data_IF_497973228220
#
_entry.id   IF_497973228220
#
_cell.length_a   1.000
_cell.length_b   1.000
_cell.length_c   1.000
_cell.angle_alpha   90.00
_cell.angle_beta   90.00
_cell.angle_gamma   90.00
#
_symmetry.space_group_name_H-M   'P 1'
#
loop_
_entity.id
_entity.type
_entity.pdbx_description
1 polymer ?
#
# COMPACT_ATOMS: atom_id res chain seq x y z
N UNK A 1 -14.79 6.86 -14.15
CA UNK A 1 -14.01 5.06 -14.36
C UNK A 1 -14.50 4.36 -15.61
N UNK A 2 -13.92 3.87 -16.78
CA UNK A 2 -14.32 3.27 -17.45
C UNK A 2 -14.36 1.29 -17.11
N UNK A 3 -15.15 0.95 -17.67
CA UNK A 3 -15.51 -0.57 -17.34
C UNK A 3 -13.98 -1.17 -17.08
N UNK A 4 -13.33 -1.09 -18.22
CA UNK A 4 -12.05 -1.71 -18.30
C UNK A 4 -10.96 -1.37 -17.29
N UNK A 5 -10.93 -0.50 -16.73
CA UNK A 5 -10.63 0.30 -15.56
C UNK A 5 -10.49 -0.07 -14.62
N UNK A 6 -11.66 -0.67 -14.36
CA UNK A 6 -12.66 -1.67 -12.89
C UNK A 6 -11.64 -2.88 -12.80
N UNK A 7 -11.99 -3.06 -14.17
CA UNK A 7 -11.50 -4.35 -13.99
C UNK A 7 -9.85 -4.38 -13.64
N UNK A 8 -8.78 -3.54 -14.54
CA UNK A 8 -7.62 -3.75 -13.96
C UNK A 8 -7.17 -3.40 -12.43
N UNK A 9 -7.87 -2.82 -12.24
CA UNK A 9 -7.85 -2.47 -10.67
C UNK A 9 -8.23 -4.02 -9.65
N UNK A 10 -9.87 -4.44 -10.15
CA UNK A 10 -9.69 -5.40 -9.51
C UNK A 10 -8.69 -6.72 -9.99
N UNK A 11 -7.87 -6.94 -11.21
CA UNK A 11 -6.95 -7.73 -11.32
C UNK A 11 -5.65 -7.94 -10.11
N UNK A 12 -5.31 -6.05 -10.42
CA UNK A 12 -3.85 -6.08 -9.52
C UNK A 12 -3.91 -6.15 -7.79
N UNK A 13 -5.65 -5.76 -7.23
CA UNK A 13 -5.83 -5.81 -6.07
C UNK A 13 -5.75 -7.59 -5.63
N UNK A 14 -6.15 -8.67 -7.02
CA UNK A 14 -6.50 -10.11 -6.66
C UNK A 14 -5.34 -10.24 -6.37
N UNK A 15 -4.19 -10.02 -7.26
CA UNK A 15 -2.64 -10.55 -7.33
C UNK A 15 -2.00 -10.18 -5.68
N UNK A 16 -2.72 -8.78 -5.75
CA UNK A 16 -2.08 -8.29 -4.59
C UNK A 16 -2.09 -9.07 -3.21
N UNK A 17 -3.12 -9.54 -3.11
CA UNK A 17 -4.18 -10.21 -1.90
C UNK A 17 -3.16 -11.81 -1.79
N UNK A 18 -3.54 -12.34 -3.13
CA UNK A 18 -2.13 -13.37 -3.13
C UNK A 18 -0.76 -13.51 -2.55
N UNK A 19 -0.67 -12.17 -3.12
CA UNK A 19 0.63 -11.86 -2.48
C UNK A 19 1.10 -11.94 -1.66
N UNK A 20 0.31 -11.17 -0.69
CA UNK A 20 0.24 -10.90 0.79
C UNK A 20 -0.22 -12.23 1.59
N UNK A 21 -1.03 -13.02 1.00
CA UNK A 21 -1.44 -14.57 1.61
C UNK A 21 -0.31 -15.03 1.55
N UNK A 22 0.85 -15.31 0.34
CA UNK A 22 2.10 -16.39 0.16
C UNK A 22 2.51 -15.48 1.48
N UNK A 23 3.07 -14.29 1.34
CA UNK A 23 3.80 -13.71 2.30
C UNK A 23 4.02 -13.90 3.66
N UNK A 24 2.82 -13.77 4.20
CA UNK A 24 1.92 -14.04 5.30
C UNK A 24 2.15 -15.71 5.65
N UNK A 25 2.32 -16.85 4.43
CA UNK A 25 2.46 -18.28 5.11
C UNK A 25 4.18 -18.20 5.55
N UNK A 26 5.26 -17.40 5.21
CA UNK A 26 6.33 -17.61 5.64
C UNK A 26 6.87 -16.77 6.93
N UNK A 27 6.51 -17.60 8.13
CA UNK A 27 7.30 -16.49 9.17
C UNK A 27 8.74 -17.00 9.66
N UNK A 28 8.75 -15.05 9.71
CA UNK A 28 10.20 -14.74 10.18
C UNK A 28 10.44 -13.19 9.41
N UNK A 29 9.86 -13.17 8.56
CA UNK A 29 10.00 -11.87 7.68
C UNK A 29 8.84 -11.05 8.12
N UNK A 30 8.65 -9.71 8.85
CA UNK A 30 7.96 -9.06 8.64
C UNK A 30 7.20 -9.04 7.72
N UNK A 31 5.77 -9.15 7.44
CA UNK A 31 5.17 -9.04 6.22
C UNK A 31 4.55 -7.82 5.54
N UNK A 32 5.70 -6.97 5.13
CA UNK A 32 5.17 -6.18 4.24
C UNK A 32 4.25 -6.30 3.30
N UNK A 33 3.32 -4.87 2.71
CA UNK A 33 1.75 -4.84 2.45
C UNK A 33 2.01 -5.21 1.17
N UNK A 34 2.57 -5.84 0.36
CA UNK A 34 2.89 -5.81 -1.14
C UNK A 34 1.27 -5.29 -2.06
N UNK A 35 -0.14 -5.50 -1.91
CA UNK A 35 -1.19 -4.73 -1.95
C UNK A 35 -0.85 -3.77 -2.14
N UNK A 36 0.03 -2.71 -1.72
CA UNK A 36 0.37 -1.24 -1.95
C UNK A 36 1.12 -1.34 -3.19
N UNK A 37 2.08 -1.96 -3.63
CA UNK A 37 2.50 -1.79 -5.30
C UNK A 37 1.68 -2.15 -6.00
N UNK A 38 0.90 -3.37 -5.94
CA UNK A 38 -0.52 -3.49 -6.98
C UNK A 38 -1.50 -2.24 -7.03
N UNK A 39 -2.07 -1.82 -5.53
CA UNK A 39 -3.01 -0.71 -5.86
C UNK A 39 -2.16 0.32 -6.70
N UNK A 40 -0.83 0.65 -6.75
CA UNK A 40 -0.08 2.46 -6.58
C UNK A 40 0.11 1.87 -8.33
N UNK A 41 0.38 0.69 -8.84
CA UNK A 41 0.31 0.95 -9.92
C UNK A 41 -0.48 0.32 -11.00
N UNK A 42 -1.45 0.37 -10.53
CA UNK A 42 -3.37 0.65 -10.73
C UNK A 42 -3.89 1.87 -10.89
N UNK A 43 -2.95 2.90 -9.94
CA UNK A 43 -3.35 3.95 -9.78
C UNK A 43 -3.14 5.08 -11.24
N UNK A 44 -1.71 4.21 -11.14
CA UNK A 44 -0.56 5.02 -11.84
C UNK A 44 -1.45 4.73 -13.19
N UNK A 45 -1.45 3.22 -13.76
CA UNK A 45 -1.79 3.32 -15.18
C UNK A 45 -3.47 4.07 -15.38
N UNK A 46 -3.92 3.60 -14.67
CA UNK A 46 -5.35 3.88 -14.97
C UNK A 46 -5.65 5.98 -14.51
N UNK A 47 -4.95 6.12 -13.79
CA UNK A 47 -5.17 7.95 -13.46
C UNK A 47 -6.80 8.10 -12.91
N UNK A 48 -7.20 7.45 -11.84
CA UNK A 48 -8.32 7.72 -11.66
C UNK A 48 -8.39 8.80 -11.11
N UNK A 49 -9.46 9.70 -10.47
CA UNK A 49 -10.09 10.80 -9.54
C UNK A 49 -9.59 10.41 -8.44
N UNK A 50 -9.61 11.54 -7.23
CA UNK A 50 -8.84 11.51 -6.15
C UNK A 50 -9.98 10.51 -5.47
N UNK A 51 -11.31 11.15 -5.54
CA UNK A 51 -12.23 10.07 -5.00
C UNK A 51 -12.66 8.47 -5.16
N UNK A 52 -12.02 8.10 -6.69
CA UNK A 52 -11.76 6.91 -7.29
C UNK A 52 -10.49 6.13 -6.34
N UNK A 53 -9.60 6.95 -6.51
CA UNK A 53 -8.21 6.47 -5.62
C UNK A 53 -8.09 6.09 -4.51
N UNK A 54 -9.32 7.27 -3.57
CA UNK A 54 -9.64 6.33 -2.45
C UNK A 54 -10.34 5.21 -2.19
N UNK A 55 -11.53 5.09 -3.41
CA UNK A 55 -12.30 3.66 -3.24
C UNK A 55 -11.47 2.39 -3.51
N UNK A 56 -10.18 2.86 -4.15
CA UNK A 56 -9.41 2.22 -4.59
C UNK A 56 -8.91 1.45 -3.77
N UNK A 57 -8.50 2.52 -2.63
CA UNK A 57 -7.50 2.11 -1.78
C UNK A 57 -8.43 1.86 -0.26
N UNK A 58 -9.52 1.82 -0.35
CA UNK A 58 -10.64 1.58 0.85
C UNK A 58 -10.65 -0.16 0.37
N UNK A 59 -10.89 -0.19 -1.27
CA UNK A 59 -11.40 -1.88 -1.23
C UNK A 59 -9.59 -2.69 -0.63
N UNK A 60 -8.39 -1.88 -0.99
CA UNK A 60 -7.54 -2.68 -0.88
C UNK A 60 -7.15 -2.82 0.79
N UNK A 61 -7.57 -1.90 1.32
CA UNK A 61 -7.95 -1.65 3.15
C UNK A 61 -8.42 -2.92 3.69
N UNK A 62 -9.96 -3.02 3.03
CA UNK A 62 -10.43 -4.25 3.58
C UNK A 62 -9.85 -5.68 3.22
N UNK A 63 -9.58 -5.59 2.30
CA UNK A 63 -8.47 -6.89 1.23
C UNK A 63 -7.69 -6.95 2.20
N UNK A 64 -6.80 -6.16 2.84
CA UNK A 64 -5.46 -6.12 3.56
C UNK A 64 -6.14 -6.18 4.82
N UNK A 65 -7.12 -6.13 5.41
CA UNK A 65 -7.73 -6.62 6.91
C UNK A 65 -8.15 -7.89 6.85
N UNK A 66 -8.65 -8.09 6.08
CA UNK A 66 -8.99 -9.67 6.10
C UNK A 66 -8.03 -10.87 6.08
N UNK A 67 -6.89 -10.33 5.61
CA UNK A 67 -5.79 -11.04 5.03
C UNK A 67 -4.37 -11.10 5.96
N UNK A 68 -4.53 -9.76 6.73
CA UNK A 68 -3.17 -9.11 7.85
C UNK A 68 -2.98 -10.33 9.12
N UNK A 69 -1.96 -10.29 9.45
CA UNK A 69 -1.01 -11.40 10.75
C UNK A 69 -0.90 -10.00 11.54
N UNK A 70 -1.05 -8.71 11.02
CA UNK A 70 -0.95 -7.43 12.02
C UNK A 70 -1.49 -7.20 13.25
N UNK A 71 -0.98 -6.70 14.46
CA UNK A 71 -1.78 -6.69 16.19
C UNK A 71 -2.81 -5.96 16.02
N UNK A 72 -2.93 -4.91 14.64
CA UNK A 72 -4.66 -4.34 14.29
C UNK A 72 -4.92 -4.27 13.01
N UNK A 73 -5.57 -5.10 12.43
CA UNK A 73 -5.83 -5.31 11.10
C UNK A 73 -6.88 -4.02 10.37
N UNK A 74 -7.51 -3.61 11.39
CA UNK A 74 -8.93 -2.83 10.87
C UNK A 74 -8.12 -1.10 10.38
N UNK A 75 -6.70 -0.72 10.51
CA UNK A 75 -5.69 0.65 10.29
C UNK A 75 -5.76 0.70 8.99
N UNK A 76 -5.33 -1.09 8.21
CA UNK A 76 -5.74 -0.77 7.29
C UNK A 76 -6.63 0.23 6.57
N UNK A 77 -7.62 -0.01 6.75
CA UNK A 77 -9.07 0.72 6.49
C UNK A 77 -8.83 1.91 6.15
N UNK A 78 -8.04 2.51 7.02
CA UNK A 78 -7.40 4.37 6.79
C UNK A 78 -5.96 4.64 6.41
N UNK A 79 -5.03 3.41 6.54
CA UNK A 79 -4.07 4.01 6.24
C UNK A 79 -3.81 3.82 4.60
N UNK A 80 -4.78 2.87 3.98
CA UNK A 80 -4.49 2.49 2.27
C UNK A 80 -5.33 2.99 1.79
N UNK A 81 -6.75 3.69 2.12
CA UNK A 81 -7.12 5.31 1.58
C UNK A 81 -5.75 6.48 1.09
N UNK A 82 -5.77 6.44 2.62
CA UNK A 82 -4.54 7.23 2.62
C UNK A 82 -3.05 7.22 1.47
N UNK A 83 -2.65 6.15 1.56
CA UNK A 83 -1.58 5.75 0.79
C UNK A 83 -2.21 5.74 -0.84
N UNK A 84 -3.21 5.35 -1.34
CA UNK A 84 -3.55 5.16 -3.12
C UNK A 84 -4.33 7.24 -3.42
N UNK A 85 -4.44 7.95 -2.48
CA UNK A 85 -4.96 9.22 -2.34
C UNK A 85 -3.54 9.84 -2.91
N UNK A 86 -2.37 9.66 -2.02
CA UNK A 86 -0.51 10.30 -2.30
C UNK A 86 -0.22 9.78 -3.16
N UNK A 87 -0.21 8.68 -3.80
CA UNK A 87 -0.29 7.93 -5.06
C UNK A 87 -0.96 8.80 -6.14
N UNK A 88 -1.79 8.99 -6.19
CA UNK A 88 -2.29 9.93 -7.27
C UNK A 88 -2.19 10.95 -7.52
N UNK A 89 -2.49 11.55 -6.25
CA UNK A 89 -1.73 12.98 -6.53
C UNK A 89 -0.36 13.11 -6.59
N UNK A 90 0.64 12.22 -6.26
CA UNK A 90 2.23 12.10 -6.09
C UNK A 90 2.38 11.74 -7.70
N UNK A 91 1.66 10.99 -8.07
CA UNK A 91 2.03 10.53 -9.36
C UNK A 91 1.46 11.91 -10.72
N UNK A 92 0.00 12.27 -10.11
CA UNK A 92 -0.06 13.34 -10.48
C UNK A 92 0.98 14.89 -10.87
N UNK A 93 1.60 15.09 -9.82
CA UNK A 93 2.71 16.20 -9.59
C UNK A 93 4.05 15.08 -10.69
N UNK A 94 4.68 14.43 -10.30
CA UNK A 94 6.02 14.08 -10.78
C UNK A 94 5.77 13.31 -12.20
N UNK A 95 4.82 13.19 -13.00
CA UNK A 95 4.58 12.72 -14.06
C UNK A 95 5.17 13.22 -15.18
N UNK A 96 5.50 14.59 -15.75
CA UNK A 96 6.16 14.80 -16.66
C UNK A 96 8.19 15.75 -16.04
N UNK A 97 8.48 14.92 -14.46
CA UNK A 97 9.38 16.19 -14.00
C UNK A 97 10.28 15.12 -13.81
N UNK A 98 10.37 13.95 -13.12
CA UNK A 98 11.32 12.82 -13.12
C UNK A 98 11.12 11.66 -13.64
N UNK A 99 12.66 11.08 -13.94
CA UNK A 99 13.03 9.31 -14.48
C UNK A 99 12.26 8.74 -13.28
N UNK A 100 11.48 7.50 -13.40
CA UNK A 100 11.25 6.60 -12.27
C UNK A 100 10.24 7.01 -11.59
N UNK A 101 9.33 8.12 -12.28
CA UNK A 101 7.88 8.76 -11.38
C UNK A 101 7.67 7.63 -10.43
N UNK A 102 6.86 6.60 -11.23
CA UNK A 102 6.17 5.45 -11.01
C UNK A 102 6.65 4.88 -9.47
N UNK A 103 8.36 4.51 -9.08
CA UNK A 103 8.93 3.95 -8.10
C UNK A 103 8.86 5.13 -7.28
N UNK A 104 8.94 6.53 -7.28
CA UNK A 104 9.11 7.32 -6.78
C UNK A 104 7.40 7.66 -5.52
N UNK A 105 6.89 7.90 -6.41
CA UNK A 105 5.46 7.67 -6.41
C UNK A 105 4.98 6.68 -4.97
N UNK A 106 5.27 5.10 -5.76
CA UNK A 106 5.00 4.39 -4.96
C UNK A 106 5.47 3.87 -3.72
N UNK A 107 6.99 4.69 -3.58
CA UNK A 107 8.01 4.79 -2.17
C UNK A 107 6.77 5.69 -1.32
N UNK A 108 6.62 7.48 -1.45
CA UNK A 108 6.13 7.92 -0.64
C UNK A 108 4.95 7.51 -0.47
N UNK A 109 3.98 6.92 -1.45
CA UNK A 109 2.75 6.23 -1.14
C UNK A 109 2.65 5.15 0.36
N UNK A 110 3.50 4.30 -0.01
CA UNK A 110 3.89 3.21 0.98
C UNK A 110 4.67 4.16 2.34
N UNK A 111 5.22 4.99 2.42
CA UNK A 111 6.14 5.27 3.14
C UNK A 111 4.65 6.46 4.11
N UNK A 112 3.61 6.91 3.54
CA UNK A 112 2.45 7.42 3.86
C UNK A 112 1.83 6.39 4.68
N UNK A 113 1.02 5.39 3.96
CA UNK A 113 0.68 4.10 4.22
C UNK A 113 1.10 3.56 5.71
N UNK A 114 2.60 3.37 5.92
CA UNK A 114 2.97 2.62 6.92
C UNK A 114 2.93 3.62 8.25
N UNK A 115 3.16 4.62 7.99
CA UNK A 115 3.37 6.08 8.86
C UNK A 115 1.54 5.63 9.75
N UNK A 116 0.80 6.06 8.60
CA UNK A 116 -0.78 5.93 8.87
C UNK A 116 -0.56 4.89 9.65
N UNK A 117 -0.72 3.79 9.54
CA UNK A 117 -0.81 2.66 10.26
C UNK A 117 -0.04 2.63 11.45
N UNK A 118 0.80 2.92 11.55
CA UNK A 118 1.76 2.75 12.36
C UNK A 118 1.38 3.59 13.84
N UNK A 119 0.92 5.16 13.24
CA UNK A 119 -0.04 6.24 14.01
C UNK A 119 -1.31 5.75 14.39
N UNK A 120 -1.93 5.07 14.04
CA UNK A 120 -3.34 4.56 14.54
C UNK A 120 -3.08 3.49 15.15
N UNK A 121 -2.25 2.18 15.24
CA UNK A 121 -2.20 1.43 15.45
C UNK A 121 -1.52 2.22 17.42
N UNK A 122 -0.74 2.96 17.75
CA UNK A 122 0.05 3.95 18.60
C UNK A 122 -1.59 4.47 19.44
N UNK A 123 -2.08 4.64 18.67
CA UNK A 123 -3.31 5.54 19.52
C UNK A 123 -4.23 4.63 19.65
N UNK A 124 -4.49 3.67 19.23
CA UNK A 124 -5.62 2.42 19.59
C UNK A 124 -4.38 2.01 21.58
N UNK A 125 -3.18 1.68 20.72
CA UNK A 125 -2.54 1.10 22.18
C UNK A 125 -2.34 1.97 23.47
N UNK A 126 -2.30 3.19 23.06
CA UNK A 126 -2.25 4.37 24.05
C UNK A 126 -3.43 4.29 24.83
N UNK A 127 -4.82 4.38 24.31
CA UNK A 127 -6.00 3.90 24.55
C UNK A 127 -6.83 2.93 25.29
N UNK A 128 -5.45 1.89 25.73
CA UNK A 128 -5.54 0.44 26.05
C UNK A 128 -6.62 -0.54 25.36
N UNK A 129 -7.40 -0.22 24.08
CA UNK A 129 -7.63 -1.24 23.41
C UNK A 129 -6.60 -2.35 22.66
N UNK A 130 -5.73 -2.66 22.67
CA UNK A 130 -4.62 -3.40 22.73
C UNK A 130 -3.49 -3.32 23.08
N UNK A 131 -2.93 -4.55 23.55
CA UNK A 131 -1.55 -4.94 24.26
C UNK A 131 -0.22 -4.01 23.38
N UNK A 132 0.30 -3.47 24.13
CA UNK A 132 1.65 -3.27 23.40
C UNK A 132 2.79 -4.36 23.60
N UNK A 133 3.26 -4.77 22.60
CA UNK A 133 3.89 -6.55 22.76
C UNK A 133 5.38 -6.23 22.66
N UNK A 134 5.74 -4.63 22.89
CA UNK A 134 6.94 -4.39 23.11
C UNK A 134 7.37 -3.50 24.72
N UNK A 135 6.19 -3.32 25.11
CA UNK A 135 6.10 -2.62 26.68
C UNK A 135 5.82 -1.61 26.82
N UNK A 136 6.85 -0.91 25.42
CA UNK A 136 6.28 0.71 25.42
C UNK A 136 5.75 1.47 23.74
N UNK A 137 5.38 1.78 23.75
CA UNK A 137 4.86 2.42 21.85
C UNK A 137 5.89 3.27 21.44
N UNK A 138 6.71 3.20 22.19
CA UNK A 138 7.95 4.37 21.27
C UNK A 138 8.81 2.85 20.88
N UNK A 139 9.23 1.86 21.49
CA UNK A 139 9.22 0.50 21.21
C UNK A 139 9.01 -0.31 19.92
N UNK A 140 7.65 -0.13 20.22
CA UNK A 140 6.89 -0.41 18.95
C UNK A 140 7.28 0.34 17.59
N UNK A 141 7.20 1.62 17.67
CA UNK A 141 7.56 2.35 16.75
C UNK A 141 8.92 2.14 16.32
N UNK A 142 9.99 2.02 16.83
CA UNK A 142 11.23 1.72 16.38
C UNK A 142 11.21 0.41 15.64
N UNK A 143 10.81 -0.37 16.12
CA UNK A 143 10.70 -2.21 15.91
C UNK A 143 9.93 -1.81 14.36
N UNK A 144 8.77 -1.11 13.89
CA UNK A 144 7.83 -1.30 12.87
C UNK A 144 8.68 -0.32 12.21
N UNK A 145 9.63 0.73 12.06
CA UNK A 145 10.28 1.47 11.00
C UNK A 145 11.22 1.11 10.01
N UNK A 146 12.06 0.38 10.13
CA UNK A 146 12.87 -0.41 8.92
C UNK A 146 12.11 -1.19 8.31
N UNK A 147 10.73 -1.77 9.00
CA UNK A 147 9.57 -2.44 8.27
C UNK A 147 8.79 -1.70 6.57
N UNK A 148 8.83 -0.62 7.53
CA UNK A 148 7.79 0.50 6.07
C UNK A 148 8.82 0.67 5.20
N UNK A 149 10.21 1.05 5.69
CA UNK A 149 11.25 1.68 4.61
C UNK A 149 11.72 0.64 3.96
N UNK A 150 11.95 -0.82 4.23
CA UNK A 150 11.82 -2.09 3.13
C UNK A 150 10.93 -2.44 2.38
N UNK A 151 9.91 -2.34 3.37
CA UNK A 151 8.33 -2.55 2.31
C UNK A 151 8.53 -1.70 1.04
N UNK A 152 8.80 0.04 1.54
CA UNK A 152 8.69 0.74 0.98
C UNK A 152 9.30 0.70 -0.47
N UNK A 153 10.33 0.48 -0.30
CA UNK A 153 11.77 -0.03 -1.25
C UNK A 153 11.70 -1.25 -2.09
N UNK A 154 10.67 -2.56 -1.45
CA UNK A 154 10.40 -3.02 -2.23
C UNK A 154 9.00 -2.78 -3.95
N UNK A 155 8.36 -2.07 -2.48
CA UNK A 155 7.07 -2.27 -3.58
C UNK A 155 7.34 -1.00 -4.73
N UNK A 156 8.31 -0.20 -4.13
CA UNK A 156 8.75 0.47 -4.91
C UNK A 156 9.51 0.03 -6.27
N UNK A 157 10.09 -0.75 -6.30
CA UNK A 157 11.10 -1.53 -7.46
C UNK A 157 9.87 -2.74 -8.02
N UNK A 158 9.15 -3.00 -7.52
CA UNK A 158 8.09 -3.73 -7.91
C UNK A 158 6.76 -3.23 -9.10
N UNK A 159 6.41 -1.87 -8.43
CA UNK A 159 6.24 -1.03 -9.29
C UNK A 159 6.25 -0.84 -10.42
N UNK A 160 7.54 -0.43 -10.51
CA UNK A 160 8.68 -0.22 -11.31
C UNK A 160 8.81 -1.22 -12.59
N UNK A 161 9.10 -2.34 -12.20
CA UNK A 161 9.35 -3.36 -12.93
C UNK A 161 8.03 -3.61 -13.52
N UNK A 162 7.25 -3.76 -12.97
CA UNK A 162 5.60 -4.24 -13.45
C UNK A 162 4.95 -3.05 -14.39
N UNK A 163 5.59 -1.85 -13.84
CA UNK A 163 4.51 -0.63 -15.07
C UNK A 163 5.05 -1.01 -17.04
N UNK A 164 6.49 -1.29 -16.85
CA UNK A 164 6.88 -1.75 -18.13
C UNK A 164 5.91 -2.92 -18.74
N UNK A 165 5.70 -4.07 -18.88
CA UNK A 165 4.78 -4.87 -19.42
C UNK A 165 3.46 -4.21 -19.73
N UNK A 166 3.15 -3.96 -17.94
CA UNK A 166 1.78 -3.44 -17.74
C UNK A 166 1.09 -2.36 -19.04
N UNK A 167 2.08 -1.61 -18.76
CA UNK A 167 1.86 -0.21 -20.09
C UNK A 167 1.78 -0.68 -21.17
N UNK A 168 2.47 -1.36 -21.75
CA UNK A 168 2.60 -1.99 -23.17
C UNK A 168 1.32 -2.83 -23.39
N UNK A 169 0.47 -3.86 -22.59
CA UNK A 169 -0.66 -4.47 -22.90
C UNK A 169 -1.87 -3.31 -22.77
N UNK A 170 -1.62 -2.68 -22.01
CA UNK A 170 -2.78 -1.72 -21.62
C UNK A 170 -2.56 -0.70 -23.13
N UNK A 171 -1.88 -0.31 -23.58
CA UNK A 171 -2.26 0.32 -25.21
C UNK A 171 -1.97 -0.63 -26.21
N UNK A 172 -2.25 -1.49 -26.56
CA UNK A 172 -2.62 -2.56 -27.58
C UNK A 172 -4.39 -2.16 -27.49
#
# INVERSE_FOLDING_TARGET
MKSKDIAIVGICLAIGAILRFVANMFPGAIVGNPVIALYCLAVILIRPSVKEAAGIGLVAGVMSMLISHSIFPPANLISEPLGAVVCAVTYSLLREKIPMKEAVTTFVSTCVSGFSFIGICMVVMLASFVAVPTGTVTGFFIAVLPIIIITAVINSVVTQILYIPSKKVLSR
#
